data_IF_767581326081
#
_entry.id   IF_767581326081
#
_cell.length_a   1.000
_cell.length_b   1.000
_cell.length_c   1.000
_cell.angle_alpha   90.00
_cell.angle_beta   90.00
_cell.angle_gamma   90.00
#
_symmetry.space_group_name_H-M   'P 1'
#
loop_
_entity.id
_entity.type
_entity.pdbx_description
1 polymer ?
#
# COMPACT_ATOMS: atom_id res chain seq x y z
N UNK A 1 -22.36 10.98 -19.62
CA UNK A 1 -21.23 11.38 -20.86
C UNK A 1 -20.52 9.98 -21.31
N UNK A 2 -20.20 9.52 -22.20
CA UNK A 2 -19.43 8.32 -21.96
C UNK A 2 -18.21 8.65 -22.00
N UNK A 3 -17.00 8.16 -21.03
CA UNK A 3 -16.09 8.39 -21.01
C UNK A 3 -15.04 7.61 -21.44
N UNK A 4 -14.08 7.64 -22.12
CA UNK A 4 -13.14 6.91 -22.42
C UNK A 4 -11.85 7.25 -21.86
N UNK A 5 -10.69 6.24 -21.48
CA UNK A 5 -9.38 6.12 -21.49
C UNK A 5 -8.89 5.07 -22.19
N UNK A 6 -7.68 5.95 -22.35
CA UNK A 6 -7.10 4.49 -22.89
C UNK A 6 -5.33 4.57 -22.00
N UNK A 7 -5.13 2.99 -22.04
CA UNK A 7 -3.88 2.53 -21.30
C UNK A 7 -3.45 1.45 -22.03
N UNK A 8 -2.34 1.22 -21.88
CA UNK A 8 -1.18 -0.10 -22.42
C UNK A 8 -1.77 -0.26 -23.67
N UNK A 9 -2.42 0.15 -24.54
CA UNK A 9 -2.97 -0.11 -25.67
C UNK A 9 -4.20 -0.75 -25.48
N UNK A 10 -5.01 -0.59 -24.61
CA UNK A 10 -5.83 -1.13 -24.09
C UNK A 10 -7.47 0.01 -23.73
N UNK A 11 -8.30 0.60 -24.83
CA UNK A 11 -9.50 1.30 -24.84
C UNK A 11 -10.44 1.02 -23.68
N UNK A 12 -10.39 1.81 -22.62
CA UNK A 12 -11.72 1.75 -21.64
C UNK A 12 -12.51 2.83 -21.89
N UNK A 13 -13.87 2.10 -21.72
CA UNK A 13 -14.78 3.02 -21.65
C UNK A 13 -16.02 2.96 -20.81
N UNK A 14 -16.35 3.95 -20.23
CA UNK A 14 -17.37 4.10 -19.42
C UNK A 14 -18.81 4.55 -19.80
N UNK A 15 -19.31 3.70 -19.95
CA UNK A 15 -20.96 3.92 -20.89
C UNK A 15 -22.09 4.87 -20.13
N UNK A 16 -22.50 4.52 -18.34
CA UNK A 16 -22.95 4.59 -17.57
C UNK A 16 -22.55 5.59 -16.17
N UNK A 17 -21.27 5.90 -16.75
CA UNK A 17 -20.68 7.19 -15.44
C UNK A 17 -20.53 6.48 -14.09
N UNK A 18 -20.67 5.32 -13.68
CA UNK A 18 -20.70 4.94 -12.19
C UNK A 18 -19.20 4.94 -12.32
N UNK A 19 -18.51 4.70 -11.15
CA UNK A 19 -17.20 4.19 -10.74
C UNK A 19 -17.01 2.50 -11.27
N UNK A 20 -18.10 1.84 -11.02
CA UNK A 20 -18.09 0.62 -11.38
C UNK A 20 -18.27 -0.10 -12.85
N UNK A 21 -18.71 1.02 -13.78
CA UNK A 21 -18.64 1.01 -14.67
C UNK A 21 -17.73 0.69 -16.58
N UNK A 22 -16.60 0.66 -15.79
CA UNK A 22 -15.58 0.51 -16.50
C UNK A 22 -15.36 -0.65 -17.08
N UNK A 23 -15.79 -0.64 -18.54
CA UNK A 23 -15.72 -2.11 -19.14
C UNK A 23 -14.28 -1.91 -20.27
N UNK A 24 -13.64 -2.76 -20.91
CA UNK A 24 -12.71 -2.91 -21.82
C UNK A 24 -12.83 -4.59 -22.64
N UNK A 25 -12.16 -4.84 -23.68
CA UNK A 25 -11.72 -5.85 -24.26
C UNK A 25 -10.29 -6.68 -23.63
N UNK A 26 -9.90 -7.41 -23.44
CA UNK A 26 -8.69 -7.65 -23.31
C UNK A 26 -8.54 -9.41 -23.52
N UNK A 27 -7.62 -9.16 -25.30
CA UNK A 27 -7.85 -10.80 -25.99
C UNK A 27 -8.99 -11.13 -26.17
N UNK A 28 -10.03 -10.44 -26.41
CA UNK A 28 -11.15 -10.80 -27.03
C UNK A 28 -12.17 -11.05 -25.66
N UNK A 29 -11.90 -10.73 -24.60
CA UNK A 29 -12.91 -11.25 -23.85
C UNK A 29 -13.23 -9.75 -23.50
N UNK A 30 -14.49 -9.58 -22.95
CA UNK A 30 -15.02 -8.80 -22.25
C UNK A 30 -14.97 -8.16 -21.20
N UNK A 31 -14.55 -7.26 -20.35
CA UNK A 31 -14.25 -7.37 -18.78
C UNK A 31 -14.56 -6.13 -18.50
N UNK A 32 -15.67 -5.99 -17.55
CA UNK A 32 -16.47 -4.74 -16.86
C UNK A 32 -15.99 -5.03 -15.67
N UNK A 33 -15.59 -3.73 -14.81
CA UNK A 33 -15.58 -3.68 -13.27
C UNK A 33 -14.94 -2.16 -12.87
N UNK A 34 -14.34 -1.72 -11.58
CA UNK A 34 -13.88 -0.41 -11.40
C UNK A 34 -12.59 -0.08 -11.88
N UNK A 35 -12.42 1.06 -12.79
CA UNK A 35 -11.03 1.72 -13.42
C UNK A 35 -9.82 0.61 -12.75
N UNK A 36 -9.69 0.89 -11.66
CA UNK A 36 -8.59 0.40 -10.67
C UNK A 36 -8.05 -1.35 -11.35
N UNK A 37 -9.31 -1.86 -11.15
CA UNK A 37 -9.44 -3.20 -11.30
C UNK A 37 -8.95 -3.95 -13.11
N UNK A 38 -9.63 -3.20 -13.69
CA UNK A 38 -9.79 -3.16 -14.77
C UNK A 38 -8.18 -2.66 -15.05
N UNK A 39 -7.84 -2.01 -15.09
CA UNK A 39 -6.20 -1.38 -15.28
C UNK A 39 -5.33 -2.74 -14.85
N UNK A 40 -5.34 -3.28 -13.91
CA UNK A 40 -4.68 -3.75 -13.16
C UNK A 40 -4.76 -5.32 -13.97
N UNK A 41 -5.77 -5.60 -14.45
CA UNK A 41 -6.02 -6.41 -15.35
C UNK A 41 -5.35 -6.58 -16.81
N UNK A 42 -5.41 -5.42 -17.42
CA UNK A 42 -4.47 -5.08 -18.65
C UNK A 42 -3.38 -5.05 -18.08
N UNK A 43 -2.48 -4.59 -17.33
CA UNK A 43 -1.16 -5.07 -17.10
C UNK A 43 -0.50 -5.88 -16.48
N UNK A 44 -1.99 -6.93 -15.84
CA UNK A 44 -1.35 -8.27 -15.73
C UNK A 44 -1.47 -9.27 -17.17
N UNK A 45 -2.30 -8.50 -18.13
CA UNK A 45 -2.02 -9.13 -19.47
C UNK A 45 -0.77 -9.10 -20.38
N UNK A 46 -0.13 -7.71 -20.01
CA UNK A 46 0.66 -7.02 -20.72
C UNK A 46 1.87 -7.95 -20.23
N UNK A 47 2.16 -7.46 -18.76
CA UNK A 47 3.22 -8.40 -18.35
C UNK A 47 3.39 -9.39 -17.96
N UNK A 48 2.32 -10.72 -17.40
CA UNK A 48 2.29 -11.94 -17.96
C UNK A 48 1.59 -12.56 -18.88
N UNK A 49 1.15 -12.16 -19.68
CA UNK A 49 0.63 -12.93 -21.08
C UNK A 49 -0.23 -13.63 -21.21
N UNK A 50 -0.87 -13.41 -19.59
CA UNK A 50 -2.12 -14.22 -19.31
C UNK A 50 -3.16 -13.37 -18.77
N UNK A 51 -4.56 -14.17 -19.30
CA UNK A 51 -5.93 -13.79 -18.40
C UNK A 51 -6.28 -13.99 -17.49
N UNK A 52 -6.62 -12.49 -16.39
CA UNK A 52 -6.72 -12.23 -14.94
C UNK A 52 -7.76 -11.50 -14.91
N UNK A 53 -8.70 -12.00 -14.31
CA UNK A 53 -10.31 -11.44 -14.00
C UNK A 53 -10.07 -10.21 -13.18
N UNK A 54 -10.65 -9.15 -13.26
CA UNK A 54 -10.68 -7.89 -12.31
C UNK A 54 -11.33 -8.38 -11.11
N UNK A 55 -12.13 -9.11 -10.75
CA UNK A 55 -12.47 -9.69 -9.47
C UNK A 55 -11.53 -9.96 -8.89
N UNK A 56 -10.29 -10.79 -9.71
CA UNK A 56 -9.14 -11.52 -8.55
C UNK A 56 -8.70 -10.64 -8.15
N UNK A 57 -8.21 -9.14 -8.45
CA UNK A 57 -8.20 -8.40 -8.00
C UNK A 57 -8.48 -7.69 -6.73
N UNK A 58 -10.18 -7.56 -6.67
CA UNK A 58 -10.67 -6.61 -5.58
C UNK A 58 -9.81 -7.29 -4.05
N UNK A 59 -9.96 -8.75 -4.41
CA UNK A 59 -9.23 -9.41 -3.25
C UNK A 59 -8.05 -9.55 -2.92
N UNK A 60 -7.30 -9.03 -3.99
CA UNK A 60 -5.86 -8.57 -3.47
C UNK A 60 -5.35 -7.04 -3.07
N UNK A 61 -6.66 -6.02 -3.34
CA UNK A 61 -6.17 -4.75 -2.88
C UNK A 61 -6.89 -4.71 -1.39
N UNK A 62 -7.75 -5.50 -1.14
CA UNK A 62 -8.22 -5.64 0.04
C UNK A 62 -7.69 -6.28 1.34
N UNK A 63 -6.36 -6.51 1.12
CA UNK A 63 -5.50 -7.06 1.96
C UNK A 63 -4.74 -5.51 2.19
N UNK A 64 -4.83 -4.52 2.73
CA UNK A 64 -3.86 -3.24 3.52
C UNK A 64 -3.01 -4.80 3.81
N UNK A 65 -1.88 -4.39 3.46
CA UNK A 65 -0.23 -4.62 3.74
C UNK A 65 0.10 -3.89 5.38
N UNK A 66 -1.47 -4.11 6.51
CA UNK A 66 -1.35 -3.45 7.52
C UNK A 66 -2.10 -4.77 8.11
N UNK A 67 -1.37 -6.18 7.74
CA UNK A 67 -1.99 -7.22 8.85
C UNK A 67 -2.10 -6.84 10.35
N UNK A 68 -0.72 -6.48 10.77
CA UNK A 68 -0.49 -5.49 12.14
C UNK A 68 0.20 -4.41 11.88
N UNK A 69 0.72 -3.72 11.05
CA UNK A 69 1.12 -2.39 10.99
C UNK A 69 0.97 -1.41 12.35
N UNK A 70 1.59 -1.52 13.50
CA UNK A 70 1.22 -1.00 14.41
C UNK A 70 2.53 0.48 13.83
N UNK A 71 1.88 1.84 14.46
CA UNK A 71 2.32 3.08 14.46
C UNK A 71 2.28 3.97 15.84
N UNK A 72 3.20 3.88 16.55
CA UNK A 72 3.27 4.75 17.71
C UNK A 72 4.16 5.93 17.93
N UNK A 73 3.96 7.02 18.30
CA UNK A 73 4.36 8.26 18.10
C UNK A 73 4.86 8.68 19.44
N UNK A 74 6.50 8.94 19.79
CA UNK A 74 6.84 8.73 21.04
C UNK A 74 7.47 10.04 21.38
N UNK A 75 7.47 10.72 21.58
CA UNK A 75 8.25 11.92 22.13
C UNK A 75 9.18 12.93 20.89
N UNK A 76 8.11 12.73 19.70
CA UNK A 76 8.51 13.31 18.49
C UNK A 76 9.14 12.18 17.46
N UNK A 77 9.11 10.75 17.97
CA UNK A 77 9.58 9.83 17.12
C UNK A 77 8.62 8.91 16.88
N UNK A 78 9.07 8.32 15.63
CA UNK A 78 7.74 7.44 15.29
C UNK A 78 8.54 5.94 15.45
N UNK A 79 7.77 5.26 15.84
CA UNK A 79 7.93 3.71 16.38
C UNK A 79 7.08 2.92 15.60
N UNK A 80 7.20 2.07 14.76
CA UNK A 80 6.58 1.34 13.73
C UNK A 80 7.49 -0.26 13.78
N UNK A 81 6.17 -1.01 13.80
CA UNK A 81 6.09 -2.33 13.77
C UNK A 81 5.35 -3.07 12.61
N UNK A 82 5.90 -3.65 11.37
CA UNK A 82 5.15 -4.48 10.66
C UNK A 82 4.77 -5.51 10.86
N UNK A 83 5.43 -6.36 11.90
CA UNK A 83 4.89 -7.64 11.95
C UNK A 83 3.87 -8.29 13.23
N UNK A 84 3.56 -6.85 13.40
CA UNK A 84 2.37 -7.15 14.72
C UNK A 84 3.45 -7.76 16.00
N UNK A 85 4.57 -8.31 15.84
CA UNK A 85 5.02 -8.57 17.25
C UNK A 85 5.47 -8.35 18.41
N UNK A 86 5.23 -8.42 19.66
CA UNK A 86 5.82 -7.28 20.40
C UNK A 86 7.24 -7.02 20.78
N UNK A 87 8.42 -7.63 19.90
CA UNK A 87 9.52 -7.37 19.66
C UNK A 87 10.44 -7.07 18.83
N UNK A 88 9.21 -6.92 17.79
CA UNK A 88 9.49 -6.07 16.32
C UNK A 88 9.57 -4.69 15.90
N UNK A 89 9.50 -3.95 16.92
CA UNK A 89 9.45 -2.44 16.82
C UNK A 89 10.59 -1.82 16.58
N UNK A 90 10.46 -0.99 15.65
CA UNK A 90 11.86 0.03 15.02
C UNK A 90 11.48 1.29 14.95
N UNK A 91 12.24 2.06 15.47
CA UNK A 91 12.24 3.81 14.92
C UNK A 91 13.89 4.26 14.35
N UNK A 92 13.75 5.09 13.47
CA UNK A 92 15.08 5.96 12.61
C UNK A 92 15.40 6.92 13.56
N UNK A 93 16.54 7.03 14.18
CA UNK A 93 17.44 7.80 15.06
C UNK A 93 18.20 8.54 13.99
N UNK A 94 18.21 9.67 13.53
CA UNK A 94 19.43 10.21 13.35
C UNK A 94 19.92 9.47 12.06
N UNK A 95 18.93 9.03 11.21
CA UNK A 95 19.69 8.47 10.03
C UNK A 95 19.86 6.63 10.53
N UNK A 96 19.83 6.20 11.38
CA UNK A 96 20.34 4.86 12.20
C UNK A 96 19.21 4.00 12.35
N UNK A 97 18.89 2.98 12.01
CA UNK A 97 17.59 2.31 12.62
C UNK A 97 17.72 1.35 13.78
N UNK A 98 17.10 1.24 14.56
CA UNK A 98 16.97 0.77 15.85
C UNK A 98 15.81 -0.08 16.05
N UNK A 99 16.28 -1.37 15.92
CA UNK A 99 15.28 -2.56 16.51
C UNK A 99 15.23 -3.24 17.46
N UNK A 100 14.26 -3.23 17.92
CA UNK A 100 14.09 -4.34 19.60
C UNK A 100 12.57 -4.00 19.83
N UNK A 101 12.46 -4.20 21.29
CA UNK A 101 11.14 -4.35 22.54
C UNK A 101 10.66 -2.94 21.96
N UNK A 102 9.58 -2.15 22.48
CA UNK A 102 9.07 -0.82 22.46
C UNK A 102 9.50 -0.51 23.96
N UNK A 103 9.87 -1.01 25.00
CA UNK A 103 10.33 -0.52 26.15
C UNK A 103 11.59 -0.13 25.98
N UNK A 104 12.76 -1.29 25.45
CA UNK A 104 14.50 -0.78 25.04
C UNK A 104 14.19 0.46 24.31
N UNK A 105 13.17 0.40 23.00
CA UNK A 105 13.75 1.55 22.32
C UNK A 105 12.95 2.79 22.70
N UNK A 106 12.00 2.80 23.69
CA UNK A 106 11.64 4.11 24.47
C UNK A 106 12.96 4.55 25.42
N UNK A 107 13.58 3.82 26.38
CA UNK A 107 14.26 3.50 27.17
C UNK A 107 15.69 4.32 26.65
N UNK A 108 15.54 3.87 25.41
CA UNK A 108 17.31 4.48 24.80
C UNK A 108 16.48 5.51 24.19
N UNK A 109 15.56 5.67 24.03
CA UNK A 109 14.90 7.37 23.53
C UNK A 109 15.30 8.73 24.22
N UNK A 110 14.51 8.53 26.07
CA UNK A 110 14.72 8.80 26.79
C UNK A 110 16.14 9.39 27.19
N UNK A 111 17.56 8.16 27.33
CA UNK A 111 18.69 8.57 27.39
C UNK A 111 19.19 9.39 26.44
N UNK A 112 18.95 9.26 25.29
CA UNK A 112 19.42 10.32 24.18
C UNK A 112 18.87 11.73 24.47
N UNK A 113 17.44 11.83 24.64
CA UNK A 113 16.96 13.02 24.31
C UNK A 113 17.33 13.94 25.50
N UNK A 114 18.08 13.25 26.97
CA UNK A 114 18.60 13.80 28.20
C UNK A 114 19.90 14.02 27.72
N UNK A 115 20.68 13.16 26.92
CA UNK A 115 22.45 14.11 26.46
C UNK A 115 21.66 14.98 26.05
N UNK A 116 20.58 15.29 24.62
CA UNK A 116 20.90 16.49 24.13
C UNK A 116 20.39 17.63 24.87
N UNK A 117 19.90 17.44 25.87
CA UNK A 117 19.21 18.35 27.10
C UNK A 117 20.38 19.00 27.66
N UNK A 118 21.17 18.20 28.15
CA UNK A 118 22.63 18.76 28.83
C UNK A 118 23.54 19.32 28.19
N UNK A 119 23.35 19.04 26.56
CA UNK A 119 24.74 19.88 25.72
C UNK A 119 24.13 21.03 24.95
N UNK A 120 22.75 21.92 25.48
CA UNK A 120 22.30 22.88 25.10
C UNK A 120 22.55 24.00 26.48
#
# INVERSE_FOLDING_TARGET
>A
MKKRIFHRGHNIENATGDPDGWKTIINGRPVASKLTLVKKSIDWWCDMKAFMPPEKFAGVDSQPQHADQKIEDYKGFKLMNDSGKPNEWYVMLRGRLLKGSPIAIKKHLDAVIEKLKQQK
#
